data_IF_013629312472
#
_entry.id   IF_013629312472
#
_cell.length_a   1.000
_cell.length_b   1.000
_cell.length_c   1.000
_cell.angle_alpha   90.00
_cell.angle_beta   90.00
_cell.angle_gamma   90.00
#
_symmetry.space_group_name_H-M   'P 1'
#
loop_
_entity.id
_entity.type
_entity.pdbx_description
1 polymer ?
#
# COMPACT_ATOMS: atom_id res chain seq x y z
N UNK A 1 -0.96 -8.01 -10.85
CA UNK A 1 -2.25 -6.49 -11.34
C UNK A 1 -1.69 -5.07 -10.27
N UNK A 2 -1.62 -4.13 -11.01
CA UNK A 2 -1.11 -2.95 -9.90
C UNK A 2 -2.70 -2.65 -9.76
N UNK A 3 -3.16 -2.50 -8.02
CA UNK A 3 -3.82 -2.31 -7.64
C UNK A 3 -4.51 -0.47 -7.65
N UNK A 4 -3.30 0.10 -7.54
CA UNK A 4 -3.26 1.67 -7.37
C UNK A 4 -3.76 2.36 -8.85
N UNK A 5 -3.31 1.54 -10.05
CA UNK A 5 -3.98 1.89 -11.31
C UNK A 5 -5.25 1.25 -11.89
N UNK A 6 -5.62 0.31 -10.72
CA UNK A 6 -7.04 0.06 -10.66
C UNK A 6 -8.03 1.10 -10.41
N UNK A 7 -7.37 0.84 -8.73
CA UNK A 7 -7.87 2.15 -8.24
C UNK A 7 -8.56 3.53 -9.42
N UNK A 8 -7.54 4.13 -9.55
CA UNK A 8 -7.42 5.65 -10.52
C UNK A 8 -8.59 5.54 -11.25
N UNK A 9 -8.96 4.33 -11.99
CA UNK A 9 -9.77 3.49 -13.37
C UNK A 9 -11.05 3.71 -12.68
N UNK A 10 -11.25 3.11 -11.58
CA UNK A 10 -12.10 2.96 -10.72
C UNK A 10 -13.04 4.11 -10.45
N UNK A 11 -12.32 4.94 -9.91
CA UNK A 11 -12.58 6.45 -9.53
C UNK A 11 -12.93 7.38 -11.05
N UNK A 12 -12.47 7.51 -11.80
CA UNK A 12 -12.65 7.91 -12.78
C UNK A 12 -14.28 7.77 -13.51
N UNK A 13 -14.44 6.96 -13.01
CA UNK A 13 -15.91 5.94 -13.55
C UNK A 13 -17.25 7.06 -13.31
N UNK A 14 -18.02 7.47 -14.05
CA UNK A 14 -18.98 8.32 -14.32
C UNK A 14 -20.09 8.29 -13.74
N UNK A 15 -21.30 8.48 -12.86
CA UNK A 15 -22.58 8.15 -12.39
C UNK A 15 -23.09 8.08 -13.44
N UNK A 16 -23.92 6.75 -13.94
CA UNK A 16 -25.19 6.38 -14.49
C UNK A 16 -26.14 6.40 -13.75
N UNK A 17 -27.43 5.88 -14.41
CA UNK A 17 -29.07 5.80 -14.07
C UNK A 17 -29.16 4.70 -13.96
N UNK A 18 -28.19 3.71 -13.84
CA UNK A 18 -28.36 2.18 -13.81
C UNK A 18 -27.54 1.94 -12.39
N UNK A 19 -27.61 0.98 -11.78
CA UNK A 19 -26.84 0.36 -10.32
C UNK A 19 -25.70 -0.11 -10.86
N UNK A 20 -24.85 0.45 -10.44
CA UNK A 20 -23.25 -0.03 -10.16
C UNK A 20 -23.23 -1.18 -8.92
N UNK A 21 -22.82 -2.19 -8.98
CA UNK A 21 -22.62 -3.62 -8.09
C UNK A 21 -21.20 -3.11 -7.65
N UNK A 22 -20.64 -3.29 -6.38
CA UNK A 22 -19.26 -3.23 -5.94
C UNK A 22 -19.61 -4.23 -4.94
N UNK A 23 -18.98 -5.86 -4.79
CA UNK A 23 -18.97 -6.75 -4.58
C UNK A 23 -17.57 -7.28 -3.49
N UNK A 24 -17.52 -6.96 -2.60
CA UNK A 24 -16.55 -7.31 -1.65
C UNK A 24 -16.34 -8.82 -0.66
N UNK A 25 -15.69 -9.91 -1.19
CA UNK A 25 -15.97 -11.22 -0.55
C UNK A 25 -14.32 -11.57 0.30
N UNK A 26 -14.75 -12.28 1.32
CA UNK A 26 -13.83 -12.72 2.02
C UNK A 26 -13.55 -14.54 1.72
N UNK A 27 -12.22 -14.31 1.34
CA UNK A 27 -12.27 -15.66 0.71
C UNK A 27 -11.56 -17.02 1.52
N UNK A 28 -11.15 -16.56 2.66
CA UNK A 28 -10.24 -16.91 3.68
C UNK A 28 -11.48 -18.54 3.75
N UNK A 29 -10.25 -19.83 4.12
CA UNK A 29 -11.21 -21.35 4.62
C UNK A 29 -11.42 -21.37 5.89
N UNK A 30 -12.88 -21.29 6.19
CA UNK A 30 -13.03 -21.50 7.49
C UNK A 30 -12.61 -22.71 8.10
N UNK A 31 -12.94 -23.50 9.28
CA UNK A 31 -12.78 -24.04 10.27
C UNK A 31 -12.48 -25.90 9.13
N UNK A 32 -13.71 -25.63 8.33
CA UNK A 32 -13.55 -27.14 7.63
C UNK A 32 -12.32 -27.07 6.00
N UNK A 33 -11.19 -25.90 6.39
CA UNK A 33 -10.50 -25.81 5.41
C UNK A 33 -11.07 -25.35 3.92
N UNK A 34 -12.52 -25.10 3.61
CA UNK A 34 -13.19 -24.64 2.64
C UNK A 34 -13.28 -23.19 2.45
N UNK A 35 -13.43 -22.24 1.35
CA UNK A 35 -14.28 -21.10 1.45
C UNK A 35 -15.73 -21.23 1.72
N UNK A 36 -16.25 -20.53 2.24
CA UNK A 36 -17.78 -20.33 2.58
C UNK A 36 -18.71 -19.53 2.13
N UNK A 37 -17.40 -18.71 1.17
CA UNK A 37 -17.91 -17.47 0.91
C UNK A 37 -19.81 -17.46 -0.67
N UNK A 38 -19.12 -18.53 -1.19
CA UNK A 38 -20.50 -18.88 -2.41
C UNK A 38 -21.83 -18.51 -1.90
N UNK A 39 -22.75 -19.44 -0.99
CA UNK A 39 -23.86 -19.04 -0.58
C UNK A 39 -24.30 -17.79 -0.10
N UNK A 40 -23.30 -17.65 0.61
CA UNK A 40 -23.49 -15.70 1.30
C UNK A 40 -23.84 -15.16 0.05
N UNK A 41 -22.59 -14.57 -0.69
CA UNK A 41 -22.72 -14.00 -2.48
C UNK A 41 -23.92 -14.26 -2.67
N UNK A 42 -24.45 -15.32 -3.04
CA UNK A 42 -26.07 -15.46 -3.85
C UNK A 42 -27.03 -15.10 -3.07
N UNK A 43 -27.42 -16.05 -1.87
CA UNK A 43 -27.72 -14.92 -1.21
C UNK A 43 -28.19 -13.48 -0.77
N UNK A 44 -27.08 -12.53 -1.10
CA UNK A 44 -26.87 -11.34 -0.47
C UNK A 44 -27.24 -10.68 -1.93
N UNK A 45 -26.74 -11.28 -3.06
CA UNK A 45 -27.30 -10.65 -4.87
C UNK A 45 -28.62 -10.89 -5.22
N UNK A 46 -29.84 -12.14 -4.90
CA UNK A 46 -30.57 -12.44 -4.34
C UNK A 46 -31.77 -11.28 -3.54
N UNK A 47 -31.14 -11.16 -2.66
CA UNK A 47 -31.97 -9.80 -1.45
C UNK A 47 -31.61 -8.83 -2.49
N UNK A 48 -31.03 -8.40 -2.50
CA UNK A 48 -30.23 -6.89 -2.88
C UNK A 48 -31.51 -6.55 -4.40
N UNK A 49 -31.48 -7.82 -5.31
CA UNK A 49 -32.59 -7.64 -6.26
C UNK A 49 -33.76 -7.41 -6.06
N UNK A 50 -34.16 -7.50 -4.87
CA UNK A 50 -35.56 -7.23 -4.94
C UNK A 50 -35.60 -5.80 -4.01
N UNK A 51 -34.93 -5.05 -3.96
CA UNK A 51 -34.77 -3.61 -3.88
C UNK A 51 -35.47 -3.01 -5.07
N UNK A 52 -34.89 -3.23 -6.11
CA UNK A 52 -35.53 -3.21 -7.15
C UNK A 52 -36.75 -3.60 -8.14
N UNK A 53 -38.15 -2.55 -8.18
CA UNK A 53 -39.14 -2.86 -8.12
C UNK A 53 -39.43 -4.14 -9.87
N UNK A 54 -40.19 -4.64 -9.62
CA UNK A 54 -40.20 -5.86 -10.50
C UNK A 54 -40.33 -5.48 -12.16
N UNK A 55 -39.61 -5.77 -13.02
CA UNK A 55 -40.23 -5.45 -14.72
C UNK A 55 -39.21 -4.09 -14.78
N UNK A 56 -38.52 -3.57 -14.35
CA UNK A 56 -37.94 -2.37 -13.98
C UNK A 56 -36.40 -2.22 -14.89
N UNK A 57 -36.28 -1.31 -15.71
CA UNK A 57 -34.97 -1.42 -16.55
C UNK A 57 -33.71 -1.56 -15.52
N UNK A 58 -33.47 -1.08 -14.27
CA UNK A 58 -32.72 -0.47 -13.30
C UNK A 58 -32.75 -2.33 -12.62
N UNK A 59 -33.40 -3.26 -12.34
CA UNK A 59 -33.54 -4.43 -12.15
C UNK A 59 -33.17 -5.64 -13.31
N UNK A 60 -33.26 -5.50 -14.48
CA UNK A 60 -32.86 -5.86 -15.67
C UNK A 60 -31.24 -5.85 -15.58
N UNK A 61 -31.09 -4.40 -15.45
CA UNK A 61 -29.59 -3.91 -15.64
C UNK A 61 -28.50 -4.71 -14.35
N UNK A 62 -29.33 -4.82 -13.20
CA UNK A 62 -29.06 -5.20 -11.61
C UNK A 62 -28.45 -6.85 -12.24
N UNK A 63 -29.76 -7.55 -12.19
CA UNK A 63 -29.97 -9.22 -12.92
C UNK A 63 -28.89 -9.41 -13.75
N UNK A 64 -28.59 -8.62 -14.51
CA UNK A 64 -27.10 -8.97 -16.01
C UNK A 64 -25.73 -8.81 -15.57
N UNK A 65 -25.46 -7.74 -14.42
CA UNK A 65 -24.33 -7.58 -13.87
C UNK A 65 -24.20 -8.12 -12.34
N UNK A 66 -25.20 -8.63 -11.73
CA UNK A 66 -25.24 -9.77 -10.84
C UNK A 66 -24.67 -11.19 -11.56
N UNK A 67 -25.49 -11.32 -12.68
CA UNK A 67 -24.52 -13.18 -13.28
C UNK A 67 -23.56 -12.85 -13.73
N UNK A 68 -22.93 -11.62 -14.65
CA UNK A 68 -21.21 -11.76 -14.55
C UNK A 68 -20.90 -12.12 -13.41
N UNK A 69 -21.31 -11.12 -12.40
CA UNK A 69 -20.45 -11.48 -10.90
C UNK A 69 -20.29 -12.58 -10.91
N UNK A 70 -21.40 -13.82 -10.75
CA UNK A 70 -21.63 -15.16 -10.27
C UNK A 70 -20.48 -15.79 -11.38
N UNK A 71 -20.90 -15.82 -12.67
CA UNK A 71 -19.79 -16.33 -13.94
C UNK A 71 -18.37 -15.80 -13.17
N UNK A 72 -17.81 -14.76 -12.97
CA UNK A 72 -16.49 -14.67 -12.62
C UNK A 72 -15.77 -15.27 -11.56
N UNK A 73 -16.66 -14.87 -9.96
CA UNK A 73 -16.46 -16.01 -8.85
C UNK A 73 -16.50 -17.97 -9.15
N UNK A 74 -17.30 -18.18 -10.27
CA UNK A 74 -17.49 -19.25 -10.47
C UNK A 74 -16.25 -19.75 -11.35
N UNK A 75 -15.79 -19.05 -11.95
CA UNK A 75 -14.62 -19.43 -13.05
C UNK A 75 -13.39 -19.95 -12.48
N UNK A 76 -13.08 -20.13 -11.21
CA UNK A 76 -12.44 -20.86 -9.94
C UNK A 76 -10.97 -20.04 -10.05
N UNK A 77 -11.55 -18.93 -9.25
CA UNK A 77 -10.15 -18.00 -8.55
C UNK A 77 -9.08 -18.73 -8.15
N UNK A 78 -8.00 -17.89 -8.06
CA UNK A 78 -6.58 -18.77 -6.95
C UNK A 78 -7.20 -18.94 -6.03
N UNK A 79 -6.62 -20.43 -5.74
CA UNK A 79 -6.58 -21.25 -4.51
C UNK A 79 -6.28 -20.40 -2.95
N UNK A 80 -4.87 -19.28 -3.76
CA UNK A 80 -4.29 -18.70 -2.68
C UNK A 80 -4.60 -17.39 -2.40
N UNK A 81 -5.93 -16.79 -2.57
CA UNK A 81 -6.56 -15.69 -2.87
C UNK A 81 -7.14 -15.82 -1.63
N UNK A 82 -7.29 -14.52 -0.55
CA UNK A 82 -8.04 -14.78 0.65
C UNK A 82 -9.19 -13.38 0.58
N UNK A 83 -8.93 -12.94 -0.76
CA UNK A 83 -10.19 -12.15 -0.89
C UNK A 83 -10.44 -11.62 -2.31
N UNK A 84 -11.87 -11.19 -3.09
CA UNK A 84 -12.12 -10.65 -3.95
C UNK A 84 -12.62 -9.03 -4.08
N UNK A 85 -12.67 -8.32 -5.06
CA UNK A 85 -13.28 -7.47 -5.03
C UNK A 85 -13.77 -7.31 -6.43
N UNK A 86 -14.96 -7.25 -7.22
CA UNK A 86 -15.77 -7.29 -7.89
C UNK A 86 -16.47 -5.95 -8.48
N UNK A 87 -16.14 -4.75 -9.53
CA UNK A 87 -17.07 -4.05 -9.84
C UNK A 87 -17.96 -4.56 -11.03
N UNK A 88 -19.26 -4.31 -11.35
CA UNK A 88 -20.00 -4.06 -12.27
C UNK A 88 -21.23 -2.94 -12.74
N UNK A 89 -20.79 -2.25 -13.80
CA UNK A 89 -22.24 -1.51 -14.17
C UNK A 89 -21.72 -1.84 -15.69
N UNK A 90 -23.13 -2.23 -16.21
CA UNK A 90 -22.50 -2.80 -17.52
C UNK A 90 -23.35 -1.11 -18.59
N UNK A 91 -23.89 0.05 -18.14
CA UNK A 91 -23.53 1.43 -18.71
C UNK A 91 -22.95 1.92 -18.64
N UNK A 92 -21.98 1.85 -17.60
CA UNK A 92 -20.63 2.55 -17.51
C UNK A 92 -19.62 1.78 -18.25
N UNK A 93 -19.73 0.21 -18.64
CA UNK A 93 -19.02 -0.22 -20.00
C UNK A 93 -18.06 -0.90 -18.84
N UNK A 94 -18.41 -1.38 -17.41
CA UNK A 94 -17.19 -1.69 -16.73
C UNK A 94 -17.66 -2.71 -16.00
N UNK A 95 -16.60 -3.70 -16.16
CA UNK A 95 -16.72 -4.96 -15.20
C UNK A 95 -15.18 -5.62 -15.01
N UNK A 96 -14.25 -5.68 -13.47
CA UNK A 96 -13.68 -5.52 -13.62
C UNK A 96 -13.57 -6.66 -12.02
N UNK A 97 -13.10 -7.97 -11.92
CA UNK A 97 -12.80 -8.49 -11.00
C UNK A 97 -11.22 -8.92 -10.68
N UNK A 98 -11.31 -8.47 -9.04
CA UNK A 98 -9.53 -8.93 -8.54
C UNK A 98 -9.56 -10.00 -7.47
N UNK A 99 -8.84 -10.32 -7.67
CA UNK A 99 -8.08 -11.36 -6.71
C UNK A 99 -7.20 -10.67 -5.35
N UNK A 100 -7.55 -10.73 -3.91
CA UNK A 100 -6.38 -10.06 -3.38
C UNK A 100 -5.96 -11.34 -2.68
N UNK A 101 -4.41 -10.77 -2.30
CA UNK A 101 -3.63 -11.36 -1.17
C UNK A 101 -3.83 -11.15 0.52
N UNK A 102 -4.76 -10.44 0.41
CA UNK A 102 -5.22 -9.98 1.63
C UNK A 102 -6.65 -10.14 2.12
N UNK A 103 -7.30 -10.42 3.15
CA UNK A 103 -8.77 -10.26 3.30
C UNK A 103 -9.06 -9.34 3.28
N UNK A 104 -10.80 -8.94 3.05
CA UNK A 104 -11.59 -7.91 3.01
C UNK A 104 -13.06 -8.81 3.53
N UNK A 105 -13.37 -7.85 4.30
CA UNK A 105 -15.28 -7.86 4.90
C UNK A 105 -15.58 -8.00 3.83
N UNK A 106 -16.79 -9.62 3.72
CA UNK A 106 -17.84 -9.46 2.61
C UNK A 106 -18.99 -8.66 2.94
N UNK A 107 -18.99 -7.80 1.55
CA UNK A 107 -19.88 -6.58 1.46
C UNK A 107 -20.42 -6.49 0.05
N UNK A 108 -22.01 -5.94 -0.07
CA UNK A 108 -21.89 -5.82 -1.03
C UNK A 108 -22.77 -4.71 -1.06
N UNK A 109 -22.21 -3.71 -2.26
CA UNK A 109 -23.03 -2.15 -2.31
C UNK A 109 -23.34 -1.85 -3.56
N UNK A 110 -24.73 -1.51 -3.70
CA UNK A 110 -25.28 -0.96 -4.89
C UNK A 110 -25.17 0.49 -5.08
N UNK A 111 -24.89 1.68 -5.94
CA UNK A 111 -24.27 2.52 -5.98
C UNK A 111 -25.29 3.49 -7.44
N UNK A 112 -24.57 4.67 -7.96
CA UNK A 112 -24.26 5.12 -9.26
C UNK A 112 -23.09 4.78 -9.62
N UNK A 113 -22.08 4.38 -8.46
CA UNK A 113 -21.08 4.76 -8.79
C UNK A 113 -19.84 3.39 -8.01
N UNK A 114 -18.99 3.11 -8.57
CA UNK A 114 -18.02 1.90 -7.50
C UNK A 114 -17.70 2.08 -6.18
N UNK A 115 -17.77 1.78 -5.33
CA UNK A 115 -17.61 1.55 -3.90
C UNK A 115 -16.10 1.50 -3.84
N UNK A 116 -15.27 2.42 -3.61
CA UNK A 116 -13.87 2.26 -3.61
C UNK A 116 -13.10 1.99 -2.30
N UNK A 117 -14.00 1.87 -1.31
CA UNK A 117 -13.71 2.33 0.50
C UNK A 117 -13.17 1.34 0.87
N UNK A 118 -12.98 0.07 1.05
CA UNK A 118 -12.68 -0.98 1.41
C UNK A 118 -11.21 -1.46 0.46
N UNK A 119 -10.95 -1.43 -0.75
CA UNK A 119 -10.27 -1.32 -1.74
C UNK A 119 -9.10 -0.19 -0.99
N UNK A 120 -9.63 0.85 -1.49
CA UNK A 120 -8.82 2.08 -0.97
C UNK A 120 -7.85 1.59 0.45
N UNK A 121 -8.22 1.48 1.31
CA UNK A 121 -8.48 0.95 2.92
C UNK A 121 -7.29 0.22 3.04
N UNK A 122 -7.48 -1.21 1.92
CA UNK A 122 -6.75 -2.17 1.91
C UNK A 122 -5.56 -1.25 1.62
N UNK A 123 -5.53 -0.68 0.37
CA UNK A 123 -4.04 -0.04 -0.60
C UNK A 123 -3.09 0.19 0.93
N UNK A 124 -3.86 1.08 1.82
CA UNK A 124 -3.39 1.89 2.91
C UNK A 124 -2.99 1.26 3.88
N UNK A 125 -3.44 -0.09 4.03
CA UNK A 125 -3.28 -0.99 5.33
C UNK A 125 -1.73 -1.69 4.96
N UNK A 126 -1.75 -1.45 3.50
CA UNK A 126 -0.76 -2.86 3.02
C UNK A 126 0.31 -1.81 1.88
N UNK A 127 0.45 -0.59 2.33
CA UNK A 127 1.87 -0.60 1.66
C UNK A 127 2.86 -0.62 1.63
N UNK A 128 3.36 -0.90 0.39
CA UNK A 128 4.77 -1.40 -0.24
C UNK A 128 6.25 -0.61 0.44
N UNK A 129 7.05 -1.82 1.15
CA UNK A 129 8.11 -0.95 1.42
C UNK A 129 9.01 -1.79 1.32
N UNK A 130 10.28 -1.25 1.74
CA UNK A 130 11.80 -1.81 0.86
C UNK A 130 12.10 -2.24 2.80
N UNK A 131 12.55 -3.58 2.63
CA UNK A 131 13.83 -3.76 4.14
C UNK A 131 15.05 -4.60 3.09
N UNK A 132 16.14 -3.32 3.57
CA UNK A 132 16.99 -3.77 3.40
C UNK A 132 18.17 -4.25 4.65
N UNK A 133 18.70 -5.30 4.58
CA UNK A 133 19.69 -5.90 5.56
C UNK A 133 21.17 -6.15 4.97
N UNK A 134 21.97 -5.39 5.83
CA UNK A 134 23.51 -4.44 5.30
C UNK A 134 24.53 -5.31 5.81
N UNK A 135 25.60 -5.38 5.68
CA UNK A 135 26.75 -5.48 6.65
C UNK A 135 27.88 -4.45 5.63
N UNK A 136 29.12 -4.34 6.14
CA UNK A 136 30.10 -3.72 5.43
C UNK A 136 30.99 -4.34 4.43
N UNK A 137 29.72 -5.83 3.81
CA UNK A 137 30.65 -6.29 2.30
C UNK A 137 29.15 -6.98 1.98
N UNK A 138 27.81 -7.26 2.59
CA UNK A 138 26.35 -7.24 1.51
C UNK A 138 25.56 -6.87 2.10
N UNK A 139 24.45 -6.33 1.02
CA UNK A 139 23.52 -6.42 1.30
C UNK A 139 22.41 -6.75 0.58
N UNK A 140 21.02 -7.31 1.65
CA UNK A 140 19.64 -8.11 1.00
C UNK A 140 19.31 -6.55 0.97
N UNK A 141 18.21 -6.70 0.05
CA UNK A 141 16.92 -5.59 -0.29
C UNK A 141 16.10 -6.80 -0.72
N UNK A 142 15.01 -6.47 0.17
CA UNK A 142 13.60 -7.25 0.17
C UNK A 142 12.11 -6.35 0.18
N UNK A 143 11.36 -6.48 -1.01
CA UNK A 143 10.30 -5.86 -0.84
C UNK A 143 8.95 -6.44 0.03
N UNK A 144 8.39 -5.98 0.92
CA UNK A 144 7.11 -6.28 1.38
C UNK A 144 6.39 -5.25 0.41
N UNK A 145 5.18 -6.45 0.21
CA UNK A 145 3.92 -6.38 -0.40
C UNK A 145 2.83 -7.18 0.02
N UNK A 146 1.67 -6.63 0.10
CA UNK A 146 0.33 -7.44 0.56
C UNK A 146 0.41 -8.56 1.86
N UNK A 147 1.24 -8.30 2.47
CA UNK A 147 1.77 -9.22 3.82
C UNK A 147 2.66 -10.63 3.27
N UNK A 148 3.32 -10.16 1.83
CA UNK A 148 4.57 -10.98 1.33
C UNK A 148 5.41 -10.30 1.11
N UNK A 149 7.21 -11.06 1.51
CA UNK A 149 8.37 -10.90 0.94
C UNK A 149 8.78 -11.43 0.17
N UNK A 150 9.67 -10.41 -0.36
CA UNK A 150 10.83 -11.10 -1.59
C UNK A 150 11.89 -10.55 -1.86
N UNK A 151 12.98 -11.25 -1.68
CA UNK A 151 14.53 -10.76 -2.11
C UNK A 151 14.25 -10.42 -3.86
N UNK A 152 14.85 -9.06 -3.83
CA UNK A 152 14.39 -8.34 -5.00
C UNK A 152 15.86 -8.30 -5.34
N UNK A 153 16.98 -7.59 -4.84
CA UNK A 153 18.14 -8.00 -5.03
C UNK A 153 19.52 -8.10 -3.89
N UNK A 154 20.36 -8.27 -4.25
CA UNK A 154 21.67 -9.01 -3.49
C UNK A 154 22.72 -7.99 -4.10
N UNK A 155 23.54 -7.11 -3.56
CA UNK A 155 24.27 -6.31 -3.88
C UNK A 155 25.62 -7.25 -2.81
N UNK A 156 26.79 -7.55 -3.46
CA UNK A 156 28.18 -8.28 -2.64
C UNK A 156 29.47 -7.26 -3.54
N UNK A 157 30.24 -7.28 -2.37
CA UNK A 157 31.91 -7.06 -2.82
C UNK A 157 32.13 -7.94 -3.92
N UNK A 158 32.78 -7.85 -5.20
CA UNK A 158 33.61 -8.76 -5.59
C UNK A 158 34.47 -9.35 -4.94
N UNK A 159 34.79 -9.95 -4.21
CA UNK A 159 36.06 -10.59 -3.63
C UNK A 159 37.22 -10.73 -4.57
N UNK A 160 38.40 -9.63 -4.12
CA UNK A 160 39.91 -9.44 -4.83
C UNK A 160 40.39 -10.24 -4.55
N UNK A 161 40.65 -11.61 -4.68
CA UNK A 161 41.60 -12.70 -4.40
C UNK A 161 42.90 -12.09 -4.07
N UNK A 162 43.49 -12.14 -2.84
CA UNK A 162 44.43 -12.33 -2.37
C UNK A 162 45.70 -11.25 -2.66
N UNK A 163 46.18 -10.90 -2.12
CA UNK A 163 48.10 -10.97 -1.48
C UNK A 163 48.22 -10.50 -0.14
N UNK A 164 48.75 -12.18 0.34
CA UNK A 164 50.04 -12.12 1.53
C UNK A 164 51.04 -11.60 1.04
N UNK A 165 51.49 -10.91 2.10
CA UNK A 165 53.19 -10.42 2.07
C UNK A 165 53.16 -9.44 3.18
N UNK A 166 53.85 -9.56 4.22
CA UNK A 166 54.59 -8.50 5.25
C UNK A 166 54.34 -7.36 5.48
N UNK A 167 54.04 -7.06 6.83
CA UNK A 167 53.96 -5.81 7.40
C UNK A 167 54.85 -4.66 6.59
N UNK A 168 54.13 -3.59 6.21
CA UNK A 168 54.35 -2.32 6.27
C UNK A 168 52.90 -1.44 5.40
N UNK A 169 52.75 -0.58 6.03
CA UNK A 169 51.55 0.38 5.98
C UNK A 169 49.59 -0.33 6.08
N UNK A 170 49.82 -0.08 7.54
CA UNK A 170 48.64 -0.48 7.90
C UNK A 170 47.52 0.67 7.07
N UNK A 171 48.27 1.79 7.04
CA UNK A 171 47.47 3.12 6.36
C UNK A 171 47.03 3.16 5.17
N UNK A 172 47.56 2.12 4.06
CA UNK A 172 47.11 1.59 2.47
C UNK A 172 46.34 0.60 2.46
N UNK A 173 46.23 -0.40 3.48
CA UNK A 173 44.80 -1.06 3.84
C UNK A 173 44.11 -0.93 4.59
N UNK A 174 43.64 -0.08 5.51
CA UNK A 174 42.83 1.14 5.47
C UNK A 174 42.17 1.41 4.73
N UNK A 175 43.08 2.32 3.82
CA UNK A 175 42.33 2.80 2.79
C UNK A 175 42.02 2.40 1.99
N UNK A 176 42.25 1.24 1.51
CA UNK A 176 41.48 0.33 0.86
C UNK A 176 40.70 -0.17 1.56
N UNK A 177 40.43 -0.63 2.39
CA UNK A 177 38.75 -0.91 3.04
C UNK A 177 38.40 -0.03 2.96
N UNK A 178 38.17 1.24 3.49
CA UNK A 178 37.40 2.32 3.28
C UNK A 178 37.29 2.75 2.00
N UNK A 179 37.73 2.32 0.91
CA UNK A 179 37.10 2.61 -0.62
C UNK A 179 36.33 1.16 -0.73
N UNK A 180 36.82 0.53 -0.22
CA UNK A 180 35.61 -0.84 -0.37
C UNK A 180 34.82 -0.29 0.42
N UNK A 181 34.50 -0.47 1.42
CA UNK A 181 33.13 -0.16 1.60
C UNK A 181 31.90 1.08 1.54
N UNK A 182 32.80 2.21 1.45
CA UNK A 182 32.40 3.32 -0.13
C UNK A 182 31.75 3.30 -1.45
N UNK A 183 32.24 2.07 -1.88
CA UNK A 183 31.94 1.30 -3.10
C UNK A 183 30.77 0.39 -2.80
N UNK A 184 30.64 -0.44 -2.18
CA UNK A 184 29.64 -0.97 -1.75
C UNK A 184 28.48 -0.18 -1.19
N UNK A 185 28.60 0.42 -0.63
CA UNK A 185 27.32 1.48 0.38
C UNK A 185 27.08 2.56 -1.58
N UNK A 186 28.09 2.99 -2.15
CA UNK A 186 27.66 3.21 -3.23
C UNK A 186 26.70 2.65 -4.48
N UNK A 187 27.07 1.60 -4.70
CA UNK A 187 25.93 0.65 -5.20
C UNK A 187 24.87 -0.37 -4.56
N UNK A 188 24.88 -0.24 -3.13
CA UNK A 188 23.46 -0.31 -2.20
C UNK A 188 22.59 0.77 -2.76
N UNK A 189 23.29 1.81 -2.67
CA UNK A 189 22.72 2.99 -2.38
C UNK A 189 21.90 3.18 -3.75
N UNK A 190 22.47 3.03 -5.22
CA UNK A 190 22.16 3.56 -6.97
C UNK A 190 21.21 2.04 -6.98
N UNK A 191 21.07 0.79 -6.52
CA UNK A 191 20.22 0.00 -6.60
C UNK A 191 18.91 0.03 -5.86
N UNK A 192 19.19 0.46 -4.36
CA UNK A 192 17.90 0.54 -3.77
C UNK A 192 17.14 1.73 -4.53
N UNK A 193 17.73 3.03 -4.87
CA UNK A 193 17.14 4.24 -5.22
C UNK A 193 16.33 3.76 -6.51
N UNK A 194 16.89 2.35 -7.56
CA UNK A 194 16.09 1.99 -8.49
C UNK A 194 14.91 1.18 -8.21
N UNK A 195 15.05 0.78 -7.10
CA UNK A 195 14.01 -0.03 -6.75
C UNK A 195 13.14 0.86 -6.00
N UNK A 196 13.07 1.45 -5.45
CA UNK A 196 12.34 2.25 -4.37
C UNK A 196 11.27 3.30 -5.91
N UNK A 197 12.29 3.49 -7.02
CA UNK A 197 11.88 3.97 -8.16
C UNK A 197 10.63 3.27 -8.83
N UNK A 198 11.25 1.86 -9.33
CA UNK A 198 10.33 1.18 -10.41
C UNK A 198 8.94 0.80 -9.42
N UNK A 199 9.51 -0.18 -8.33
CA UNK A 199 8.06 -0.24 -7.48
C UNK A 199 7.15 0.70 -6.97
N UNK A 200 7.57 2.02 -6.78
CA UNK A 200 6.68 2.58 -6.13
C UNK A 200 7.02 3.08 -4.45
N UNK A 201 8.42 2.56 -3.86
CA UNK A 201 7.96 2.56 -2.97
C UNK A 201 7.99 3.66 -1.34
N UNK A 202 7.41 3.90 -0.93
CA UNK A 202 7.09 4.96 -0.09
C UNK A 202 7.81 5.23 1.40
N UNK A 203 8.45 3.77 1.10
CA UNK A 203 9.29 3.52 2.57
C UNK A 203 10.40 2.59 2.80
N UNK A 204 11.09 2.89 3.61
CA UNK A 204 12.61 1.77 3.64
C UNK A 204 12.72 1.58 5.13
N UNK A 205 13.09 0.43 5.18
CA UNK A 205 13.11 -0.05 6.67
C UNK A 205 15.14 -0.43 6.37
N UNK A 206 16.12 -0.02 7.21
CA UNK A 206 17.05 -0.03 6.87
C UNK A 206 17.59 -0.82 8.13
N UNK A 207 18.21 -1.92 8.38
CA UNK A 207 18.96 -2.99 8.95
C UNK A 207 20.46 -2.82 9.17
N UNK A 208 21.40 -3.05 9.89
CA UNK A 208 22.59 -3.39 9.49
C UNK A 208 23.51 -2.87 10.96
N UNK A 209 24.72 -2.98 10.87
CA UNK A 209 25.78 -2.84 11.83
C UNK A 209 26.31 -1.50 11.93
N UNK A 210 26.67 -1.34 13.19
CA UNK A 210 26.96 0.37 13.53
C UNK A 210 28.13 1.00 12.58
N UNK A 211 28.26 -0.22 12.17
CA UNK A 211 29.98 0.70 11.07
C UNK A 211 29.15 0.80 9.62
N UNK A 212 28.09 0.33 8.91
CA UNK A 212 27.73 0.16 7.77
C UNK A 212 26.81 1.92 7.56
N UNK A 213 25.66 1.34 8.72
CA UNK A 213 24.36 2.50 8.67
C UNK A 213 24.84 3.96 8.67
N UNK A 214 26.18 4.57 9.53
CA UNK A 214 26.54 5.84 8.84
C UNK A 214 26.94 6.38 7.80
N UNK A 215 27.79 5.20 7.27
CA UNK A 215 28.10 5.56 5.57
C UNK A 215 27.01 5.53 4.54
N UNK A 216 26.04 4.25 4.59
CA UNK A 216 25.05 4.14 4.05
C UNK A 216 24.01 5.84 4.20
N UNK A 217 24.01 6.32 5.24
CA UNK A 217 23.03 7.58 5.45
C UNK A 217 23.44 8.67 4.93
N UNK A 218 25.05 8.50 5.06
CA UNK A 218 25.79 9.95 4.36
C UNK A 218 25.82 9.73 2.48
N UNK A 219 25.54 8.72 2.09
CA UNK A 219 25.57 8.02 0.53
C UNK A 219 24.12 8.40 -0.06
N UNK A 220 22.59 8.29 0.73
CA UNK A 220 21.98 8.79 0.62
C UNK A 220 21.33 9.83 -0.32
N UNK A 221 21.22 9.75 -1.40
CA UNK A 221 20.12 10.89 -1.68
C UNK A 221 19.16 11.60 -0.89
N UNK A 222 18.91 12.78 -0.74
CA UNK A 222 18.27 13.57 -0.41
C UNK A 222 16.80 13.02 0.20
N UNK A 223 16.02 13.09 -1.13
CA UNK A 223 15.10 12.37 -1.58
C UNK A 223 14.71 10.96 -0.70
N UNK A 224 15.42 10.34 -0.99
CA UNK A 224 15.43 8.62 -0.14
C UNK A 224 15.79 8.59 1.08
N UNK A 225 16.66 9.52 1.46
CA UNK A 225 17.00 9.76 3.28
C UNK A 225 15.31 9.96 3.62
N UNK A 226 14.53 10.60 3.54
CA UNK A 226 13.60 10.98 3.92
C UNK A 226 12.35 10.10 3.80
N UNK A 227 12.76 9.35 3.41
CA UNK A 227 11.75 7.65 3.39
C UNK A 227 12.67 6.72 4.20
N UNK A 228 13.76 6.65 4.68
CA UNK A 228 14.64 5.68 5.66
C UNK A 228 13.91 5.71 7.06
N UNK A 229 13.86 4.62 7.29
CA UNK A 229 13.46 4.13 8.84
C UNK A 229 14.98 3.74 9.30
N UNK A 230 15.70 3.60 10.42
CA UNK A 230 16.66 2.47 10.78
C UNK A 230 15.48 1.88 11.58
N UNK A 231 16.47 0.53 11.46
CA UNK A 231 15.47 -0.38 12.07
C UNK A 231 16.63 -1.69 13.18
N UNK A 232 16.34 -1.65 14.34
CA UNK A 232 17.49 -3.04 15.21
C UNK A 232 17.01 -4.46 14.42
N UNK A 233 17.87 -5.52 15.04
CA UNK A 233 17.36 -6.87 15.07
C UNK A 233 17.40 -7.63 14.18
N UNK A 234 17.71 -7.19 12.70
CA UNK A 234 17.83 -7.76 11.78
C UNK A 234 19.35 -8.04 11.16
N UNK A 235 19.74 -8.76 10.58
CA UNK A 235 20.98 -9.43 9.99
C UNK A 235 21.28 -10.22 9.10
N UNK A 236 22.05 -10.68 8.30
CA UNK A 236 22.12 -11.28 6.93
C UNK A 236 22.02 -12.43 7.25
N UNK A 237 21.98 -13.31 8.46
CA UNK A 237 21.59 -14.78 8.52
C UNK A 237 19.87 -14.76 9.04
N UNK A 238 19.28 -13.84 9.42
CA UNK A 238 17.42 -13.72 9.49
C UNK A 238 16.83 -14.05 8.65
N UNK A 239 15.89 -15.11 8.47
CA UNK A 239 15.05 -15.87 7.80
C UNK A 239 14.26 -14.48 6.87
N UNK A 240 13.92 -14.95 5.90
CA UNK A 240 12.47 -14.00 5.17
C UNK A 240 11.20 -14.01 6.38
N UNK A 241 11.14 -14.68 6.79
CA UNK A 241 9.63 -14.96 7.71
C UNK A 241 9.97 -14.16 8.81
N UNK A 242 11.54 -14.47 9.60
CA UNK A 242 11.51 -13.23 10.43
C UNK A 242 11.71 -11.97 10.43
N UNK A 243 12.17 -11.94 8.81
CA UNK A 243 12.56 -10.15 8.51
C UNK A 243 10.98 -9.70 8.28
N UNK A 244 10.13 -10.28 7.84
CA UNK A 244 8.27 -10.28 7.39
C UNK A 244 8.02 -9.69 8.71
N UNK A 245 8.46 -10.30 9.99
CA UNK A 245 7.52 -10.88 11.09
C UNK A 245 7.70 -8.99 12.07
N UNK A 246 9.20 -9.01 12.00
CA UNK A 246 9.86 -7.64 12.54
C UNK A 246 9.66 -6.55 11.79
N UNK A 247 9.33 -6.47 10.53
CA UNK A 247 9.10 -5.50 9.96
C UNK A 247 7.96 -5.24 9.99
N UNK A 248 6.29 -5.72 10.04
CA UNK A 248 5.24 -5.88 9.68
C UNK A 248 5.47 -4.85 10.96
N UNK A 249 5.57 -4.67 12.44
CA UNK A 249 5.39 -4.02 13.55
C UNK A 249 5.71 -2.56 13.18
N UNK A 250 7.21 -2.70 12.50
CA UNK A 250 7.89 -1.44 12.53
C UNK A 250 6.83 -0.29 11.88
N UNK A 251 6.85 -1.32 10.28
CA UNK A 251 5.81 -0.46 9.54
C UNK A 251 4.93 -0.10 9.64
N UNK A 252 3.33 -0.33 10.76
CA UNK A 252 2.62 0.08 11.26
C UNK A 252 2.50 1.28 12.16
N UNK A 253 3.78 0.65 12.98
CA UNK A 253 3.87 2.33 14.10
C UNK A 253 4.48 3.04 13.88
N UNK A 254 5.00 3.45 12.06
CA UNK A 254 5.71 4.56 11.35
C UNK A 254 4.47 4.95 10.93
N UNK A 255 3.11 4.03 10.20
CA UNK A 255 2.30 4.40 9.60
C UNK A 255 1.32 5.39 10.28
N UNK A 256 0.81 4.46 11.57
CA UNK A 256 0.35 5.48 12.42
C UNK A 256 0.81 6.82 13.14
N UNK A 257 2.23 6.87 13.09
CA UNK A 257 3.04 7.99 13.45
C UNK A 257 3.07 9.15 12.51
N UNK A 258 3.14 8.41 11.25
CA UNK A 258 2.87 9.76 9.65
C UNK A 258 1.46 10.62 9.64
N UNK A 259 0.29 9.20 10.00
CA UNK A 259 -1.22 9.75 9.92
C UNK A 259 -0.99 10.90 11.05
N UNK A 260 -1.01 10.99 12.77
CA UNK A 260 -0.95 11.83 13.72
C UNK A 260 -0.28 12.97 13.47
N UNK A 261 0.72 12.69 12.53
CA UNK A 261 1.63 14.16 12.10
C UNK A 261 1.07 14.64 11.04
N UNK A 262 0.16 13.47 10.01
CA UNK A 262 -0.64 14.63 9.11
C UNK A 262 -2.25 15.35 9.41
N UNK A 263 -3.16 14.28 10.41
CA UNK A 263 -3.62 15.39 10.89
C UNK A 263 -3.51 16.41 12.43
N UNK A 264 -2.29 16.27 12.98
CA UNK A 264 -1.65 17.27 13.40
C UNK A 264 -1.46 18.39 12.63
N UNK A 265 -0.93 18.62 11.02
CA UNK A 265 -0.36 19.42 10.42
C UNK A 265 -1.68 19.97 9.93
N UNK A 266 -2.60 19.41 9.50
CA UNK A 266 -4.21 19.78 8.82
C UNK A 266 -5.22 20.70 10.12
N UNK A 267 -5.19 19.75 11.48
CA UNK A 267 -5.71 20.45 12.69
C UNK A 267 -5.05 22.16 12.60
N UNK A 268 -3.26 22.38 13.11
CA UNK A 268 -2.56 23.36 13.06
C UNK A 268 -3.48 24.20 12.26
N UNK A 269 -3.50 23.79 10.84
CA UNK A 269 -3.34 25.09 9.43
C UNK A 269 -4.89 25.27 9.75
N UNK A 270 -6.01 24.35 10.04
CA UNK A 270 -7.48 24.67 10.19
C UNK A 270 -7.50 26.07 11.16
N UNK A 271 -7.01 25.66 12.48
CA UNK A 271 -6.67 26.77 13.48
C UNK A 271 -6.30 27.51 13.34
N UNK A 272 -5.32 27.85 12.59
CA UNK A 272 -4.62 29.64 12.21
C UNK A 272 -5.95 30.17 10.77
N UNK A 273 -6.47 29.67 10.44
CA UNK A 273 -7.66 30.21 9.10
C UNK A 273 -6.44 29.83 8.07
N UNK A 274 -5.77 28.59 7.85
CA UNK A 274 -5.03 28.38 6.85
C UNK A 274 -5.48 27.52 5.94
N UNK A 275 -4.91 26.61 5.52
CA UNK A 275 -5.10 25.60 4.45
C UNK A 275 -5.82 24.12 4.93
N UNK A 276 -6.06 24.68 6.19
CA UNK A 276 -6.88 23.09 6.89
C UNK A 276 -8.46 23.17 6.81
N UNK A 277 -9.16 22.56 6.19
CA UNK A 277 -10.22 22.33 6.62
C UNK A 277 -10.91 21.26 6.98
N UNK A 278 -12.35 20.92 7.63
CA UNK A 278 -13.30 20.13 8.21
C UNK A 278 -14.19 19.37 7.39
N UNK A 279 -14.61 18.32 7.40
CA UNK A 279 -16.16 18.23 6.84
C UNK A 279 -16.15 17.64 5.49
N UNK A 280 -16.61 17.30 5.08
CA UNK A 280 -17.39 16.50 3.65
C UNK A 280 -17.23 17.82 2.44
N UNK A 281 -18.44 18.66 3.12
CA UNK A 281 -18.69 19.80 2.00
C UNK A 281 -17.45 20.62 1.73
N UNK A 282 -16.43 21.06 2.44
CA UNK A 282 -15.17 21.83 2.56
C UNK A 282 -14.32 21.11 1.44
N UNK A 283 -14.13 19.61 1.64
CA UNK A 283 -12.96 18.82 0.94
C UNK A 283 -13.51 18.82 -0.46
N UNK A 284 -14.73 18.16 -0.79
CA UNK A 284 -15.21 18.38 -2.21
C UNK A 284 -14.38 19.10 -3.09
N UNK A 285 -14.19 19.95 -3.43
CA UNK A 285 -13.77 21.46 -3.92
C UNK A 285 -12.32 21.30 -4.24
N UNK A 286 -11.61 19.97 -4.05
CA UNK A 286 -10.28 20.48 -4.21
C UNK A 286 -9.77 19.21 -5.00
N UNK A 287 -8.45 19.30 -5.48
CA UNK A 287 -7.53 18.34 -5.94
C UNK A 287 -6.71 17.62 -4.43
N UNK A 288 -7.30 17.54 -3.33
CA UNK A 288 -6.71 17.05 -2.39
C UNK A 288 -6.19 15.36 -2.31
N UNK A 289 -5.30 15.17 -2.13
CA UNK A 289 -4.87 13.61 -1.88
C UNK A 289 -5.66 12.94 -0.64
N UNK A 290 -6.18 12.34 -1.33
CA UNK A 290 -6.95 11.00 -0.05
C UNK A 290 -5.96 10.17 1.27
N UNK A 291 -6.09 10.07 2.22
CA UNK A 291 -5.37 9.42 2.95
C UNK A 291 -6.21 9.04 3.64
N UNK A 292 -6.01 7.72 4.61
CA UNK A 292 -6.97 6.64 5.26
C UNK A 292 -5.93 7.44 6.33
N UNK A 293 -7.01 7.21 7.57
CA UNK A 293 -6.04 7.58 8.72
C UNK A 293 -6.92 6.59 10.12
N UNK A 294 -5.96 5.35 10.10
CA UNK A 294 -6.42 4.45 10.75
C UNK A 294 -6.89 4.14 12.36
N UNK A 295 -6.58 5.27 13.05
CA UNK A 295 -6.96 5.74 14.22
C UNK A 295 -7.81 6.69 14.48
N UNK A 296 -8.97 6.70 14.11
CA UNK A 296 -10.48 7.40 13.99
C UNK A 296 -10.34 8.55 15.10
N UNK A 297 -9.70 8.16 16.46
CA UNK A 297 -9.81 8.77 17.35
C UNK A 297 -8.98 10.31 16.76
N UNK A 298 -7.78 10.34 15.82
CA UNK A 298 -7.19 11.38 15.62
C UNK A 298 -7.65 12.33 14.81
N UNK A 299 -9.34 12.07 14.34
CA UNK A 299 -10.11 12.78 13.44
C UNK A 299 -10.90 13.23 14.23
N UNK A 300 -11.11 12.73 15.43
CA UNK A 300 -12.31 12.96 16.45
C UNK A 300 -13.01 14.56 16.62
N UNK A 301 -11.77 15.94 16.72
CA UNK A 301 -12.24 16.74 16.68
C UNK A 301 -12.34 17.19 15.20
N UNK A 302 -12.23 16.48 13.88
CA UNK A 302 -12.84 16.79 12.51
C UNK A 302 -14.37 16.10 12.03
N UNK A 303 -15.03 15.41 13.02
CA UNK A 303 -16.24 15.16 12.72
C UNK A 303 -16.31 13.70 11.81
N UNK A 304 -14.53 13.27 11.83
CA UNK A 304 -13.98 12.00 11.20
C UNK A 304 -13.27 12.39 9.87
N UNK A 305 -13.51 13.40 9.31
CA UNK A 305 -13.47 13.90 7.76
C UNK A 305 -12.18 15.12 7.83
N UNK A 306 -10.85 15.51 6.86
CA UNK A 306 -10.44 16.82 7.28
C UNK A 306 -9.48 16.81 6.15
N UNK A 307 -8.78 17.62 5.40
CA UNK A 307 -8.18 18.11 4.13
C UNK A 307 -7.14 19.09 4.70
N UNK A 308 -6.14 18.90 4.14
CA UNK A 308 -5.09 20.03 3.93
C UNK A 308 -5.16 20.33 2.34
N UNK A 309 -4.87 21.46 2.15
CA UNK A 309 -5.60 21.93 0.90
C UNK A 309 -4.38 22.66 -0.09
N UNK A 310 -3.84 22.63 -1.11
CA UNK A 310 -2.66 23.20 -2.09
C UNK A 310 -3.05 24.43 -2.02
N UNK A 311 -4.08 25.37 -1.98
CA UNK A 311 -4.34 26.62 -2.40
C UNK A 311 -5.53 27.01 -1.76
N UNK A 312 -5.63 28.57 -1.27
CA UNK A 312 -6.67 29.06 -1.02
C UNK A 312 -7.61 29.03 -1.63
N UNK A 313 -9.15 28.18 -1.02
CA UNK A 313 -10.48 28.59 -2.19
C UNK A 313 -10.47 29.96 -1.61
N UNK A 314 -11.12 30.92 -2.46
CA UNK A 314 -11.77 32.16 -2.47
C UNK A 314 -13.33 31.94 -2.41
N UNK A 315 -14.14 32.09 -1.51
CA UNK A 315 -15.24 32.17 -1.54
C UNK A 315 -15.93 32.88 -2.54
N UNK A 316 -16.67 32.35 -3.62
CA UNK A 316 -17.46 33.05 -4.08
C UNK A 316 -18.83 33.57 -3.02
N UNK A 317 -18.90 34.82 -2.74
CA UNK A 317 -19.96 35.26 -2.12
C UNK A 317 -21.05 34.58 -3.27
N UNK A 318 -21.96 33.81 -2.56
CA UNK A 318 -23.75 33.57 -2.97
C UNK A 318 -24.33 34.75 -3.07
#
# INVERSE_FOLDING_TARGET
>A
MDLDALLDRLAAVEPTDQPCISLYVDARPDNTGRPHWGPVVRKELGERARAFGERTAARAAYDADAGRISQWLEAEPRPSAQGFAVFACEAAGLFEGVELNAPVDTELVVGRVPHLYPLARLLDQWRRYAVVVTDTHQAHIFVVALGAIHERARVENKKTSRSGAGGWSQARFQRHVEKFHREHVKELVDTLERIVRDEGLDRVLLAGDEVVIPLVREALPKTLAERVVEIGNLDLVSSEAEILEETLDVARREDARDDAERVARMLDAYRAGGLGMIGVPGVTQTGARVTFIEDAALLAEAGGVGALLRFRLHRRAA
#
